data_IF_544876427078
#
_entry.id   IF_544876427078
#
_cell.length_a   1.000
_cell.length_b   1.000
_cell.length_c   1.000
_cell.angle_alpha   90.00
_cell.angle_beta   90.00
_cell.angle_gamma   90.00
#
_symmetry.space_group_name_H-M   'P 1'
#
loop_
_entity.id
_entity.type
_entity.pdbx_description
1 polymer ?
#
# COMPACT_ATOMS: atom_id res chain seq x y z
N UNK A 1 -6.48 17.21 -12.37
CA UNK A 1 -7.14 15.92 -12.26
C UNK A 1 -6.18 14.91 -13.29
N UNK A 2 -5.17 13.90 -12.67
CA UNK A 2 -4.56 12.80 -13.68
C UNK A 2 -4.61 11.64 -12.56
N UNK A 3 -5.60 11.51 -12.18
CA UNK A 3 -5.81 10.09 -11.10
C UNK A 3 -5.99 9.32 -12.09
N UNK A 4 -5.12 8.20 -12.95
CA UNK A 4 -5.68 6.96 -13.37
C UNK A 4 -6.78 6.57 -12.60
N UNK A 5 -7.60 5.43 -13.27
CA UNK A 5 -8.65 4.78 -12.55
C UNK A 5 -7.61 3.74 -12.52
N UNK A 6 -8.45 2.85 -11.19
CA UNK A 6 -7.60 1.87 -10.22
C UNK A 6 -7.67 0.85 -11.64
N UNK A 7 -9.09 0.56 -12.19
CA UNK A 7 -8.89 -0.13 -13.77
C UNK A 7 -7.68 -0.35 -14.74
N UNK A 8 -7.26 0.94 -14.91
CA UNK A 8 -5.82 1.52 -15.77
C UNK A 8 -4.79 1.33 -15.18
N UNK A 9 -4.58 1.47 -13.38
CA UNK A 9 -3.63 0.89 -12.84
C UNK A 9 -3.19 -0.89 -12.88
N UNK A 10 -4.39 -1.01 -12.51
CA UNK A 10 -4.42 -2.58 -13.03
C UNK A 10 -3.99 -3.61 -14.14
N UNK A 11 -4.66 -2.60 -15.60
CA UNK A 11 -4.72 -3.38 -16.96
C UNK A 11 -2.90 -3.25 -17.23
N UNK A 12 -2.37 -1.71 -16.69
CA UNK A 12 -0.80 -1.86 -17.39
C UNK A 12 0.08 -2.87 -16.19
N UNK A 13 -0.51 -2.89 -15.09
CA UNK A 13 0.39 -4.07 -14.12
C UNK A 13 0.29 -5.35 -14.71
N UNK A 14 -0.85 -6.56 -14.75
CA UNK A 14 -1.51 -7.27 -15.27
C UNK A 14 -0.29 -7.27 -17.10
N UNK A 15 -0.41 -6.04 -17.77
CA UNK A 15 0.43 -6.26 -18.83
C UNK A 15 1.85 -6.40 -19.08
N UNK A 16 2.76 -5.51 -17.75
CA UNK A 16 3.93 -5.43 -17.66
C UNK A 16 4.52 -6.40 -16.94
N UNK A 17 3.63 -7.35 -16.00
CA UNK A 17 4.26 -8.04 -15.03
C UNK A 17 3.75 -9.65 -14.82
N UNK A 18 2.74 -9.65 -15.70
CA UNK A 18 1.90 -10.87 -16.01
C UNK A 18 1.43 -11.25 -15.02
N UNK A 19 1.56 -10.24 -13.87
CA UNK A 19 0.41 -11.07 -12.53
C UNK A 19 -1.49 -11.30 -12.77
N UNK A 20 -1.81 -12.03 -12.31
CA UNK A 20 -2.67 -11.91 -11.94
C UNK A 20 -4.08 -11.11 -10.82
N UNK A 21 -4.13 -10.02 -10.82
CA UNK A 21 -4.76 -9.66 -10.33
C UNK A 21 -6.69 -8.91 -10.49
N UNK A 22 -6.94 -9.90 -10.91
CA UNK A 22 -8.27 -10.36 -10.82
C UNK A 22 -9.13 -11.11 -10.60
N UNK A 23 -8.08 -11.67 -9.29
CA UNK A 23 -8.58 -13.03 -7.95
C UNK A 23 -8.80 -11.40 -7.13
N UNK A 24 -9.77 -12.10 -6.07
CA UNK A 24 -10.65 -11.18 -4.93
C UNK A 24 -9.89 -11.51 -3.38
N UNK A 25 -9.83 -10.91 -2.90
CA UNK A 25 -8.91 -10.59 -1.39
C UNK A 25 -10.08 -11.99 -0.78
N UNK A 26 -11.48 -12.29 -0.86
CA UNK A 26 -12.26 -13.30 -0.13
C UNK A 26 -11.62 -14.35 -1.24
N UNK A 27 -11.32 -14.36 -2.29
CA UNK A 27 -10.83 -15.73 -3.02
C UNK A 27 -8.98 -16.52 -2.56
N UNK A 28 -8.07 -15.27 -1.70
CA UNK A 28 -6.88 -15.34 -1.39
C UNK A 28 -7.08 -15.77 -0.21
N UNK A 29 -8.02 -15.21 1.21
CA UNK A 29 -8.01 -15.62 2.09
C UNK A 29 -8.15 -16.89 2.74
N UNK A 30 -8.67 -17.55 2.52
CA UNK A 30 -8.59 -19.38 2.22
C UNK A 30 -7.49 -20.40 2.35
N UNK A 31 -6.42 -19.51 1.13
CA UNK A 31 -4.76 -20.31 1.17
C UNK A 31 -4.14 -18.99 1.33
N UNK A 32 -4.17 -18.00 1.84
CA UNK A 32 -3.16 -16.97 2.56
C UNK A 32 -2.61 -17.61 3.53
N UNK A 33 -2.41 -19.12 4.01
CA UNK A 33 -1.69 -18.93 5.24
C UNK A 33 0.05 -18.53 5.35
N UNK A 34 0.67 -17.66 6.24
CA UNK A 34 1.72 -17.31 6.49
C UNK A 34 2.93 -18.19 6.04
N UNK A 35 3.28 -17.72 4.99
CA UNK A 35 4.41 -18.08 3.73
C UNK A 35 5.33 -17.46 3.78
N UNK A 36 6.62 -18.01 4.56
CA UNK A 36 7.95 -17.24 4.01
C UNK A 36 8.41 -16.53 2.66
N UNK A 37 7.62 -17.19 1.71
CA UNK A 37 8.03 -16.99 0.44
C UNK A 37 7.32 -15.57 -0.17
N UNK A 38 8.22 -14.51 -0.26
CA UNK A 38 7.83 -13.05 -0.54
C UNK A 38 7.15 -13.00 -2.29
N UNK A 39 7.75 -14.10 -2.89
CA UNK A 39 7.17 -14.22 -4.21
C UNK A 39 5.46 -13.54 -4.17
N UNK A 40 4.92 -13.79 -3.18
CA UNK A 40 3.33 -13.41 -3.28
C UNK A 40 3.02 -12.12 -2.53
N UNK A 41 3.52 -11.75 -2.12
CA UNK A 41 3.18 -10.63 -1.42
C UNK A 41 2.75 -9.38 -2.32
N UNK A 42 3.72 -9.02 -3.32
CA UNK A 42 3.61 -8.04 -3.83
C UNK A 42 1.75 -7.96 -4.84
N UNK A 43 1.69 -8.83 -5.74
CA UNK A 43 0.27 -9.15 -6.00
C UNK A 43 -0.89 -8.85 -5.38
N UNK A 44 -0.24 -9.39 -3.94
CA UNK A 44 -1.38 -9.80 -2.92
C UNK A 44 -1.70 -8.14 -2.73
N UNK A 45 -0.53 -7.64 -2.41
CA UNK A 45 -0.96 -6.03 -1.76
C UNK A 45 -1.11 -5.30 -2.85
N UNK A 46 -1.23 -5.52 -4.25
CA UNK A 46 -1.81 -4.71 -5.29
C UNK A 46 -3.07 -5.41 -5.28
N UNK A 47 -3.43 -6.31 -4.73
CA UNK A 47 -5.08 -6.47 -4.80
C UNK A 47 -5.87 -5.65 -3.44
N UNK A 48 -4.91 -5.76 -2.21
CA UNK A 48 -5.58 -4.83 -1.12
C UNK A 48 -5.66 -3.44 -2.10
N UNK A 49 -4.71 -3.37 -2.11
CA UNK A 49 -4.83 -1.68 -2.96
C UNK A 49 -5.89 -1.29 -3.90
N UNK A 50 -6.20 -2.39 -4.88
CA UNK A 50 -7.23 -2.16 -6.07
C UNK A 50 -8.62 -2.46 -5.87
N UNK A 51 -8.37 -2.63 -4.32
CA UNK A 51 -9.91 -3.12 -3.99
C UNK A 51 -10.05 -2.18 -2.80
N UNK A 52 -9.30 -1.27 -2.07
CA UNK A 52 -10.10 -0.20 -1.36
C UNK A 52 -10.67 0.76 -1.81
N UNK A 53 -10.80 1.59 -1.20
CA UNK A 53 -11.85 2.83 -1.41
C UNK A 53 -10.92 4.10 -0.50
N UNK A 54 -10.39 3.74 0.48
CA UNK A 54 -9.22 5.19 1.13
C UNK A 54 -7.86 4.23 1.28
N UNK A 55 -7.12 5.29 2.00
CA UNK A 55 -6.19 4.73 2.36
C UNK A 55 -6.18 3.70 3.77
N UNK A 56 -6.89 3.86 4.53
CA UNK A 56 -7.42 3.33 5.96
C UNK A 56 -7.85 2.09 6.15
N UNK A 57 -8.99 1.50 4.36
CA UNK A 57 -9.29 1.02 3.94
C UNK A 57 -8.35 0.07 3.38
N UNK A 58 -7.05 -0.08 2.95
CA UNK A 58 -6.39 -0.36 2.29
C UNK A 58 -5.50 -0.85 2.93
N UNK A 59 -5.22 -0.42 4.14
CA UNK A 59 -4.26 -1.39 5.79
C UNK A 59 -5.07 -1.75 6.01
N UNK A 60 -6.53 -1.92 6.53
CA UNK A 60 -7.26 -2.78 6.70
C UNK A 60 -7.53 -3.96 6.21
N UNK A 61 -7.62 -4.33 4.71
CA UNK A 61 -7.55 -4.89 3.94
C UNK A 61 -6.38 -5.94 3.82
N UNK A 62 -5.23 -5.20 3.87
CA UNK A 62 -3.76 -5.84 4.50
C UNK A 62 -4.01 -6.52 6.21
N UNK A 63 -4.31 -5.93 6.52
CA UNK A 63 -4.02 -6.68 7.74
C UNK A 63 -5.22 -7.82 8.17
N UNK A 64 -6.29 -7.49 7.17
CA UNK A 64 -7.36 -8.54 7.52
C UNK A 64 -6.70 -9.42 6.52
N UNK A 65 -6.31 -9.45 5.76
CA UNK A 65 -5.29 -10.63 4.60
C UNK A 65 -4.64 -11.30 5.68
N UNK A 66 -3.91 -10.70 6.20
CA UNK A 66 -2.93 -11.40 7.30
C UNK A 66 -1.55 -12.41 6.49
N UNK A 67 -1.02 -13.20 7.41
CA UNK A 67 0.27 -13.67 6.73
C UNK A 67 1.62 -12.37 7.13
N UNK A 68 2.23 -12.35 6.19
CA UNK A 68 2.84 -11.71 6.13
C UNK A 68 2.77 -9.96 6.34
N UNK A 69 1.56 -9.30 7.38
CA UNK A 69 1.17 -8.24 7.29
C UNK A 69 1.83 -6.97 7.35
N UNK A 70 3.03 -7.13 7.80
CA UNK A 70 3.79 -6.17 8.03
C UNK A 70 4.34 -5.49 6.66
N UNK A 71 5.18 -6.91 6.05
CA UNK A 71 5.80 -6.15 4.48
C UNK A 71 4.53 -5.84 3.47
N UNK A 72 3.15 -6.61 3.79
CA UNK A 72 1.90 -6.43 2.67
C UNK A 72 1.35 -4.84 3.15
N UNK A 73 1.84 -4.50 4.49
CA UNK A 73 0.88 -3.03 4.76
C UNK A 73 1.87 -2.18 4.06
N UNK A 74 2.45 -2.55 4.66
CA UNK A 74 4.14 -1.61 3.31
C UNK A 74 4.03 -1.31 2.36
N UNK A 75 4.27 -2.30 1.66
CA UNK A 75 3.72 -2.11 -0.09
C UNK A 75 2.43 -1.01 -0.32
N UNK A 76 1.32 -1.82 0.66
CA UNK A 76 -0.04 -1.41 0.05
C UNK A 76 -0.06 0.04 0.59
N UNK A 77 0.08 0.48 1.55
CA UNK A 77 0.60 1.61 2.11
C UNK A 77 1.07 2.56 0.97
N UNK A 78 2.01 2.68 0.85
CA UNK A 78 3.00 3.34 -0.10
C UNK A 78 2.12 3.53 -1.32
N UNK A 79 1.62 2.56 -1.63
CA UNK A 79 1.19 2.39 -3.30
C UNK A 79 -0.64 3.75 -2.82
N UNK A 80 -1.05 3.29 -1.46
CA UNK A 80 -2.71 3.56 -0.87
C UNK A 80 -2.49 5.58 -0.76
N UNK A 81 -0.65 5.82 -0.47
CA UNK A 81 -0.70 7.32 0.21
C UNK A 81 -0.33 7.67 -1.41
N UNK A 82 0.45 7.44 -2.21
CA UNK A 82 0.61 8.16 -3.50
C UNK A 82 -0.67 8.53 -4.33
N UNK A 83 -1.57 7.64 -4.67
CA UNK A 83 -3.05 7.56 -4.89
C UNK A 83 -3.69 8.12 -4.40
N UNK A 84 -4.41 7.86 -2.75
CA UNK A 84 -5.44 9.02 -2.29
C UNK A 84 -5.00 9.93 -1.94
N UNK A 85 -3.47 10.33 -1.45
CA UNK A 85 -2.82 11.39 -0.92
C UNK A 85 -3.55 12.33 0.32
N UNK A 86 -4.03 10.98 0.60
CA UNK A 86 -4.77 11.42 2.47
C UNK A 86 -4.87 10.42 2.94
N UNK A 87 -4.27 10.55 4.49
CA UNK A 87 -4.16 9.51 5.47
C UNK A 87 -4.87 10.42 6.64
N UNK A 88 -4.92 9.47 7.49
CA UNK A 88 -5.44 9.69 9.11
C UNK A 88 -4.45 10.41 10.22
N UNK A 89 -4.46 12.12 10.09
CA UNK A 89 -3.29 12.81 11.02
C UNK A 89 -3.30 11.92 12.24
N UNK A 90 -4.10 11.13 12.98
CA UNK A 90 -3.33 10.64 14.17
C UNK A 90 -2.67 9.64 13.85
N UNK A 91 -3.04 8.69 12.61
CA UNK A 91 -2.06 7.66 12.21
C UNK A 91 -0.63 8.40 11.86
N UNK A 92 -0.28 9.34 11.16
CA UNK A 92 0.96 10.00 11.01
C UNK A 92 1.80 10.42 12.18
N UNK A 93 0.48 11.14 13.13
CA UNK A 93 1.29 11.60 14.50
C UNK A 93 1.91 10.24 15.81
N UNK A 94 0.93 9.44 15.57
CA UNK A 94 1.40 7.87 15.77
C UNK A 94 2.49 7.35 15.75
N UNK A 95 2.35 7.37 13.85
CA UNK A 95 3.87 6.45 13.30
C UNK A 95 4.86 7.60 13.62
N UNK A 96 4.93 8.59 13.44
CA UNK A 96 6.00 10.08 13.77
C UNK A 96 6.25 9.48 15.63
N UNK A 97 6.01 9.55 16.08
CA UNK A 97 5.73 9.05 18.02
C UNK A 97 6.74 7.64 18.20
N UNK A 98 6.76 7.32 16.95
CA UNK A 98 7.24 5.92 17.55
C UNK A 98 8.80 6.13 16.99
N UNK A 99 9.15 6.52 15.76
CA UNK A 99 10.53 6.83 14.88
C UNK A 99 11.52 7.39 16.26
N UNK A 100 12.53 7.09 15.81
CA UNK A 100 14.20 7.40 16.11
C UNK A 100 14.23 8.82 15.74
N UNK A 101 14.90 10.10 16.05
CA UNK A 101 15.22 11.04 15.94
C UNK A 101 15.69 11.02 14.25
N UNK A 102 16.76 9.86 14.01
CA UNK A 102 17.47 9.68 12.55
C UNK A 102 16.54 9.22 11.73
N UNK A 103 15.38 8.54 11.85
CA UNK A 103 14.67 8.22 10.92
C UNK A 103 13.45 9.31 10.84
N UNK A 104 12.85 10.28 11.79
CA UNK A 104 12.43 11.58 11.56
C UNK A 104 13.16 12.58 10.79
N UNK A 105 14.23 12.53 10.92
CA UNK A 105 15.16 13.96 10.05
C UNK A 105 14.98 13.04 8.78
N UNK A 106 15.41 11.53 8.46
CA UNK A 106 15.41 11.27 6.84
C UNK A 106 14.01 11.47 6.21
N UNK A 107 12.80 11.41 7.15
CA UNK A 107 11.54 11.38 6.50
C UNK A 107 11.19 13.00 5.88
N UNK A 108 12.05 13.83 7.11
CA UNK A 108 11.35 15.29 7.02
C UNK A 108 12.08 15.89 5.71
N UNK A 109 13.37 15.40 5.33
CA UNK A 109 14.27 15.48 4.58
C UNK A 109 13.59 14.80 2.94
N UNK A 110 13.07 13.63 2.98
CA UNK A 110 12.45 12.99 1.89
C UNK A 110 11.48 13.91 1.82
N UNK A 111 10.28 14.17 2.70
CA UNK A 111 9.23 15.13 2.30
C UNK A 111 9.57 16.24 1.36
N UNK A 112 10.69 17.55 2.14
CA UNK A 112 10.97 18.44 1.65
C UNK A 112 11.90 18.35 0.35
N UNK A 113 11.63 17.03 -0.27
CA UNK A 113 12.48 17.17 -1.45
C UNK A 113 11.58 17.18 -2.23
N UNK A 114 10.61 15.97 -2.03
CA UNK A 114 9.77 14.82 -2.87
C UNK A 114 8.11 15.53 -2.80
N UNK A 115 7.66 15.90 -2.01
CA UNK A 115 6.28 16.61 -1.38
C UNK A 115 6.14 17.92 -1.56
N UNK A 116 6.91 18.66 -1.73
CA UNK A 116 6.79 20.20 -1.74
C UNK A 116 6.74 20.53 -3.00
N UNK A 117 7.35 19.59 -4.54
CA UNK A 117 6.95 20.04 -5.11
C UNK A 117 5.57 20.39 -6.27
N UNK A 118 4.64 20.58 -5.60
CA UNK A 118 3.07 20.77 -5.86
C UNK A 118 2.69 21.86 -5.17
N UNK A 119 3.21 23.54 -5.46
CA UNK A 119 2.22 24.58 -5.54
C UNK A 119 2.01 24.50 -6.65
#
# INVERSE_FOLDING_TARGET
RTGHDKKEIKEFIEKSYSYNLSRSLADIKPFYSFNETCQKTVPEALICFLESVDFEDAIRKAIWLGGDSDTLACITGGIAEAYYREMPEVWIEKSVSLLDDKLKETLILFQDKFQNFKS
#
